data_IF_059855607005
#
_entry.id   IF_059855607005
#
_cell.length_a   1.000
_cell.length_b   1.000
_cell.length_c   1.000
_cell.angle_alpha   90.00
_cell.angle_beta   90.00
_cell.angle_gamma   90.00
#
_symmetry.space_group_name_H-M   'P 1'
#
loop_
_entity.id
_entity.type
_entity.pdbx_description
1 polymer ?
#
# COMPACT_ATOMS: atom_id res chain seq x y z
N UNK A 1 -31.47 -7.70 5.59
CA UNK A 1 -30.04 -7.99 5.77
C UNK A 1 -30.36 -8.62 7.20
N UNK A 2 -30.37 -10.12 7.59
CA UNK A 2 -30.44 -10.41 8.61
C UNK A 2 -29.19 -10.57 9.34
N UNK A 3 -27.88 -10.16 8.80
CA UNK A 3 -26.72 -10.89 9.80
C UNK A 3 -26.21 -9.64 10.43
N UNK A 4 -26.99 -8.61 10.95
CA UNK A 4 -27.25 -7.84 11.79
C UNK A 4 -27.66 -7.96 13.31
N UNK A 5 -28.36 -8.82 13.11
CA UNK A 5 -29.12 -9.24 14.37
C UNK A 5 -27.74 -10.34 15.36
N UNK A 6 -27.12 -11.02 14.05
CA UNK A 6 -26.43 -12.01 14.99
C UNK A 6 -25.07 -11.45 15.83
N UNK A 7 -25.11 -9.88 15.13
CA UNK A 7 -23.79 -9.19 15.61
C UNK A 7 -24.42 -8.71 17.01
N UNK A 8 -25.52 -8.74 17.24
CA UNK A 8 -26.15 -8.14 18.54
C UNK A 8 -25.47 -9.01 19.86
N UNK A 9 -26.03 -10.26 19.03
CA UNK A 9 -26.34 -11.24 20.29
C UNK A 9 -24.86 -12.34 20.88
N UNK A 10 -23.91 -11.43 19.76
CA UNK A 10 -22.47 -11.74 20.45
C UNK A 10 -22.29 -11.23 21.50
N UNK A 11 -22.76 -9.65 22.24
CA UNK A 11 -22.61 -8.87 22.96
C UNK A 11 -24.04 -9.33 24.05
N UNK A 12 -24.71 -10.31 23.99
CA UNK A 12 -26.01 -10.28 24.69
C UNK A 12 -25.77 -10.37 26.15
N UNK A 13 -26.09 -10.22 27.16
CA UNK A 13 -26.36 -10.42 28.41
C UNK A 13 -26.14 -11.70 29.15
N UNK A 14 -26.68 -12.65 28.45
CA UNK A 14 -26.77 -14.27 28.89
C UNK A 14 -25.45 -15.05 28.18
N UNK A 15 -25.09 -15.50 28.97
CA UNK A 15 -23.48 -16.04 28.71
C UNK A 15 -23.86 -17.36 27.58
N UNK A 16 -25.10 -17.59 27.48
CA UNK A 16 -25.49 -18.94 26.82
C UNK A 16 -26.45 -18.65 25.59
N UNK A 17 -26.17 -17.31 25.38
CA UNK A 17 -26.86 -16.80 24.12
C UNK A 17 -25.59 -16.56 23.22
N UNK A 18 -24.50 -15.96 23.84
CA UNK A 18 -23.58 -15.82 23.35
C UNK A 18 -22.52 -17.25 23.24
N UNK A 19 -22.83 -17.81 24.03
CA UNK A 19 -21.87 -19.01 23.26
C UNK A 19 -22.78 -19.77 22.40
N UNK A 20 -23.77 -19.96 22.51
CA UNK A 20 -24.29 -20.36 21.30
C UNK A 20 -24.39 -19.80 19.71
N UNK A 21 -24.44 -18.27 19.96
CA UNK A 21 -24.17 -17.68 18.63
C UNK A 21 -22.27 -17.79 18.41
N UNK A 22 -21.27 -18.00 19.00
CA UNK A 22 -20.38 -17.69 18.65
C UNK A 22 -19.85 -19.69 18.18
N UNK A 23 -20.94 -20.35 18.93
CA UNK A 23 -20.47 -22.08 18.31
C UNK A 23 -21.07 -21.96 17.13
N UNK A 24 -22.16 -21.43 16.41
CA UNK A 24 -23.08 -21.13 14.96
C UNK A 24 -22.19 -20.89 14.43
N UNK A 25 -21.09 -19.47 14.54
CA UNK A 25 -20.12 -18.89 13.53
C UNK A 25 -19.04 -19.89 13.68
N UNK A 26 -18.72 -20.75 14.39
CA UNK A 26 -17.55 -21.81 14.50
C UNK A 26 -18.21 -22.81 13.14
N UNK A 27 -19.25 -22.95 13.43
CA UNK A 27 -19.82 -24.57 12.62
C UNK A 27 -20.01 -24.00 11.22
N UNK A 28 -20.90 -22.47 10.90
CA UNK A 28 -20.38 -21.75 9.73
C UNK A 28 -19.27 -21.65 9.11
N UNK A 29 -18.19 -21.61 10.10
CA UNK A 29 -16.12 -21.33 9.75
C UNK A 29 -16.23 -22.86 9.18
N UNK A 30 -16.26 -24.15 9.76
CA UNK A 30 -16.20 -25.49 9.25
C UNK A 30 -16.93 -25.88 8.57
N UNK A 31 -17.92 -25.57 8.13
CA UNK A 31 -18.66 -25.49 6.37
C UNK A 31 -18.39 -24.71 5.55
N UNK A 32 -17.08 -24.02 5.46
CA UNK A 32 -16.65 -23.21 4.46
C UNK A 32 -17.77 -21.80 3.88
N UNK A 33 -18.82 -21.28 4.48
CA UNK A 33 -20.21 -20.44 4.47
C UNK A 33 -20.13 -19.29 5.23
N UNK A 34 -19.22 -18.53 5.52
CA UNK A 34 -18.82 -17.20 5.84
C UNK A 34 -19.32 -16.43 4.98
N UNK A 35 -19.94 -15.44 4.57
CA UNK A 35 -20.11 -14.70 3.47
C UNK A 35 -19.00 -13.30 3.47
N UNK A 36 -18.37 -13.24 2.60
CA UNK A 36 -17.33 -12.42 2.53
C UNK A 36 -17.19 -10.85 3.11
N UNK A 37 -18.72 -10.45 3.00
CA UNK A 37 -19.46 -9.32 3.53
C UNK A 37 -19.00 -9.13 4.74
N UNK A 38 -19.44 -10.54 5.57
CA UNK A 38 -19.34 -10.64 7.60
C UNK A 38 -17.84 -10.57 7.71
N UNK A 39 -16.80 -11.02 6.90
CA UNK A 39 -15.58 -11.53 7.14
C UNK A 39 -14.97 -9.91 7.50
N UNK A 40 -15.58 -9.20 6.24
CA UNK A 40 -14.93 -7.27 5.60
C UNK A 40 -15.54 -6.54 6.88
N UNK A 41 -16.69 -7.01 7.45
CA UNK A 41 -17.64 -6.10 8.89
C UNK A 41 -16.79 -6.80 9.86
N UNK A 42 -16.24 -7.32 9.97
CA UNK A 42 -15.37 -7.68 11.29
C UNK A 42 -15.72 -8.73 12.44
N UNK A 43 -16.30 -9.64 11.58
CA UNK A 43 -16.55 -10.95 12.65
C UNK A 43 -15.22 -11.87 13.58
N UNK A 44 -14.03 -11.42 12.73
CA UNK A 44 -12.95 -12.13 13.10
C UNK A 44 -12.89 -10.71 14.65
N UNK A 45 -12.74 -9.43 14.49
CA UNK A 45 -12.92 -8.81 15.55
C UNK A 45 -13.95 -8.92 16.84
N UNK A 46 -14.84 -9.27 16.25
CA UNK A 46 -16.12 -9.24 17.72
C UNK A 46 -15.73 -10.97 18.15
N UNK A 47 -15.39 -11.66 17.20
CA UNK A 47 -14.78 -13.21 18.15
C UNK A 47 -13.78 -12.83 18.90
N UNK A 48 -12.69 -12.35 18.59
CA UNK A 48 -11.56 -12.38 19.25
C UNK A 48 -11.78 -11.44 20.69
N UNK A 49 -12.71 -10.36 20.63
CA UNK A 49 -13.27 -9.87 21.94
C UNK A 49 -13.79 -10.77 22.94
N UNK A 50 -14.47 -11.83 22.21
CA UNK A 50 -14.99 -12.90 22.80
C UNK A 50 -14.07 -13.60 23.72
N UNK A 51 -12.37 -14.16 23.28
CA UNK A 51 -11.80 -14.90 24.02
C UNK A 51 -11.31 -13.91 25.19
N UNK A 52 -11.69 -12.99 25.85
CA UNK A 52 -11.18 -12.36 27.16
C UNK A 52 -12.88 -12.50 27.94
N UNK A 53 -13.95 -13.10 27.05
CA UNK A 53 -15.23 -12.87 27.60
C UNK A 53 -14.91 -14.21 29.47
N UNK A 54 -15.71 -13.62 30.57
CA UNK A 54 -15.44 -13.91 31.79
C UNK A 54 -16.13 -15.36 32.08
N UNK A 55 -16.32 -16.29 31.09
CA UNK A 55 -16.82 -17.23 31.23
C UNK A 55 -16.06 -18.24 29.94
N UNK A 56 -15.58 -19.30 30.59
CA UNK A 56 -15.12 -20.18 29.64
C UNK A 56 -15.98 -20.81 28.94
N UNK A 57 -17.29 -20.99 29.46
CA UNK A 57 -18.23 -21.63 27.83
C UNK A 57 -18.15 -20.53 26.57
N UNK A 58 -18.02 -19.43 26.71
CA UNK A 58 -17.85 -18.47 25.91
C UNK A 58 -16.48 -18.47 25.33
N UNK A 59 -15.13 -18.61 26.13
CA UNK A 59 -14.64 -18.38 25.47
C UNK A 59 -13.55 -19.66 24.74
N UNK A 60 -13.93 -20.84 24.97
CA UNK A 60 -13.54 -22.04 24.21
C UNK A 60 -14.16 -22.29 22.68
N UNK A 61 -15.50 -22.17 22.85
CA UNK A 61 -16.53 -22.01 21.23
C UNK A 61 -15.31 -20.66 20.39
N UNK A 62 -14.94 -19.52 21.11
CA UNK A 62 -14.66 -18.56 20.30
C UNK A 62 -12.92 -18.77 19.91
N UNK A 63 -12.09 -19.76 20.92
CA UNK A 63 -10.70 -20.14 20.37
C UNK A 63 -11.01 -21.29 19.38
N UNK A 64 -12.11 -22.10 19.23
CA UNK A 64 -12.60 -23.18 18.27
C UNK A 64 -12.96 -22.40 16.88
N UNK A 65 -13.78 -21.13 16.98
CA UNK A 65 -13.41 -20.55 15.71
C UNK A 65 -13.16 -20.20 15.18
N UNK A 66 -11.89 -19.33 15.49
CA UNK A 66 -10.57 -18.87 14.97
C UNK A 66 -9.63 -19.61 14.30
N UNK A 67 -9.69 -20.91 15.62
CA UNK A 67 -9.01 -22.71 14.25
C UNK A 67 -9.61 -22.78 12.85
N UNK A 68 -11.06 -23.09 13.22
CA UNK A 68 -11.81 -23.18 12.09
C UNK A 68 -11.52 -21.91 11.05
N UNK A 69 -11.92 -20.84 11.69
CA UNK A 69 -11.22 -19.86 10.65
C UNK A 69 -10.66 -19.68 9.70
N UNK A 70 -9.34 -19.84 10.53
CA UNK A 70 -7.68 -20.46 9.64
C UNK A 70 -7.85 -21.63 8.52
N UNK A 71 -8.09 -22.60 9.28
CA UNK A 71 -8.12 -23.71 8.38
C UNK A 71 -9.20 -23.76 6.95
N UNK A 72 -10.14 -23.08 7.13
CA UNK A 72 -10.98 -22.63 6.15
C UNK A 72 -10.88 -21.43 5.48
N UNK A 73 -10.12 -20.45 5.59
CA UNK A 73 -9.94 -19.33 5.45
C UNK A 73 -10.47 -18.62 3.90
N UNK A 74 -10.20 -17.18 3.20
CA UNK A 74 -10.66 -17.31 2.43
C UNK A 74 -9.10 -16.79 1.14
N UNK A 75 -8.37 -16.28 2.19
CA UNK A 75 -7.24 -15.69 2.16
C UNK A 75 -5.75 -16.23 1.09
N UNK A 76 -6.03 -17.13 1.21
CA UNK A 76 -4.61 -18.21 0.81
C UNK A 76 -4.34 -19.17 1.66
N UNK A 77 -3.29 -19.57 1.58
CA UNK A 77 -2.16 -20.26 2.24
C UNK A 77 -1.32 -19.66 2.74
N UNK A 78 -1.18 -18.29 3.04
CA UNK A 78 -0.25 -17.87 4.19
C UNK A 78 -0.81 -16.11 4.56
N UNK A 79 -0.75 -16.04 5.55
CA UNK A 79 -0.68 -14.49 6.00
C UNK A 79 0.33 -13.25 6.58
N UNK A 80 1.50 -13.77 6.09
CA UNK A 80 3.06 -13.02 6.65
C UNK A 80 2.68 -11.80 5.59
N UNK A 81 2.57 -11.16 7.31
CA UNK A 81 2.43 -9.96 7.20
C UNK A 81 3.72 -8.77 6.22
N UNK A 82 4.96 -9.34 6.03
CA UNK A 82 5.81 -9.00 5.27
C UNK A 82 5.56 -8.70 3.80
N UNK A 83 5.44 -9.73 3.33
CA UNK A 83 4.47 -10.32 1.77
C UNK A 83 3.67 -9.41 1.66
N UNK A 84 2.73 -9.72 2.09
CA UNK A 84 1.35 -9.37 1.90
C UNK A 84 1.40 -7.68 2.04
N UNK A 85 2.06 -7.45 2.71
CA UNK A 85 2.19 -5.37 2.82
C UNK A 85 3.24 -5.02 1.52
N UNK A 86 4.12 -5.62 1.40
CA UNK A 86 4.85 -5.42 0.12
C UNK A 86 3.81 -5.35 -1.23
N UNK A 87 3.09 -6.26 -1.53
CA UNK A 87 2.25 -6.89 -1.99
C UNK A 87 1.07 -5.59 -2.10
N UNK A 88 0.89 -5.29 -1.05
CA UNK A 88 -0.08 -4.11 -0.65
C UNK A 88 0.08 -2.66 -1.50
N UNK A 89 1.60 -2.43 -0.97
CA UNK A 89 2.74 -1.02 -1.78
C UNK A 89 2.19 -1.58 -3.10
N UNK A 90 2.79 -2.13 -3.96
CA UNK A 90 2.78 -2.29 -5.00
C UNK A 90 1.26 -2.09 -6.03
N UNK A 91 0.07 -3.09 -5.28
CA UNK A 91 -0.83 -2.57 -6.10
C UNK A 91 -1.43 -0.93 -5.41
N UNK A 92 -0.65 -0.16 -4.30
CA UNK A 92 -0.83 1.38 -4.46
C UNK A 92 -0.38 1.81 -5.51
N UNK A 93 0.89 1.81 -5.89
CA UNK A 93 1.37 2.08 -6.53
C UNK A 93 1.47 2.24 -8.25
N UNK A 94 0.64 0.80 -8.09
CA UNK A 94 -0.08 0.40 -9.53
C UNK A 94 -0.93 1.17 -9.87
N UNK A 95 -2.13 1.72 -8.55
CA UNK A 95 -3.14 2.21 -8.69
C UNK A 95 -2.96 3.87 -9.08
N UNK A 96 -1.87 4.51 -8.31
CA UNK A 96 -1.31 5.78 -8.70
C UNK A 96 -1.42 6.02 -9.78
N UNK A 97 -0.33 5.13 -10.59
CA UNK A 97 -0.30 5.38 -12.01
C UNK A 97 -0.98 4.86 -12.73
N UNK A 98 -2.21 4.08 -12.73
CA UNK A 98 -3.73 4.31 -13.48
C UNK A 98 -4.21 5.82 -13.19
N UNK A 99 -4.10 5.96 -12.07
CA UNK A 99 -5.03 7.47 -11.86
C UNK A 99 -4.35 8.34 -12.22
N UNK A 100 -3.20 8.09 -12.51
CA UNK A 100 -2.28 9.41 -13.35
C UNK A 100 -2.39 9.25 -14.58
N UNK A 101 -2.96 8.53 -15.42
CA UNK A 101 -3.04 8.01 -17.03
C UNK A 101 -4.40 8.10 -17.41
N UNK A 102 -5.42 8.86 -16.16
CA UNK A 102 -6.93 8.28 -16.62
C UNK A 102 -7.07 9.19 -18.13
N UNK A 103 -7.78 8.50 -18.96
CA UNK A 103 -7.95 8.89 -20.08
C UNK A 103 -9.51 9.91 -20.42
N UNK A 104 -10.04 10.21 -19.55
CA UNK A 104 -11.11 11.18 -19.50
C UNK A 104 -10.19 12.72 -18.74
N UNK A 105 -9.18 12.50 -17.95
CA UNK A 105 -8.48 13.63 -17.41
C UNK A 105 -8.85 14.27 -18.33
N UNK A 106 -8.95 16.45 -17.89
CA UNK A 106 -9.43 17.13 -19.09
C UNK A 106 -8.34 17.70 -19.58
N UNK A 107 -7.91 17.75 -20.80
CA UNK A 107 -6.41 18.21 -21.42
C UNK A 107 -6.59 19.75 -21.37
N UNK A 108 -7.37 20.27 -20.63
CA UNK A 108 -7.31 21.73 -20.11
C UNK A 108 -6.82 21.90 -18.94
N UNK A 109 -7.21 20.62 -17.62
CA UNK A 109 -6.89 20.22 -16.43
C UNK A 109 -5.03 19.94 -16.67
N UNK A 110 -4.92 19.26 -17.34
CA UNK A 110 -3.47 18.79 -17.94
C UNK A 110 -2.29 19.33 -18.36
N UNK A 111 -2.80 20.65 -19.21
CA UNK A 111 -2.45 21.48 -19.37
C UNK A 111 -2.17 22.97 -18.17
N UNK A 112 -3.21 23.14 -17.81
CA UNK A 112 -3.16 23.80 -16.29
C UNK A 112 -2.26 23.38 -15.19
N UNK A 113 -2.51 22.06 -14.85
CA UNK A 113 -1.56 21.48 -13.93
C UNK A 113 -0.40 21.32 -13.95
N UNK A 114 0.22 21.07 -15.59
CA UNK A 114 1.71 21.58 -16.18
C UNK A 114 2.62 22.94 -16.40
N UNK A 115 1.76 23.89 -16.52
CA UNK A 115 2.03 25.24 -16.24
C UNK A 115 2.44 25.31 -14.56
N UNK A 116 1.20 24.97 -13.97
CA UNK A 116 1.59 25.19 -12.53
C UNK A 116 2.14 24.76 -11.62
N UNK A 117 2.97 23.55 -11.88
CA UNK A 117 3.87 23.11 -11.73
C UNK A 117 5.23 23.42 -11.98
N UNK A 118 5.51 24.15 -12.95
CA UNK A 118 6.27 24.82 -13.70
C UNK A 118 6.80 26.33 -13.09
N UNK A 119 5.95 26.64 -13.16
CA UNK A 119 5.59 27.97 -12.80
C UNK A 119 6.30 28.78 -12.43
N UNK A 120 6.76 28.68 -11.02
CA UNK A 120 7.47 29.00 -10.28
C UNK A 120 9.14 28.68 -10.46
N UNK A 121 9.07 27.77 -11.21
CA UNK A 121 10.54 27.63 -11.69
C UNK A 121 11.17 28.71 -12.76
N UNK A 122 10.34 28.59 -13.69
CA UNK A 122 10.68 29.29 -14.81
C UNK A 122 10.78 30.50 -14.43
N UNK A 123 9.80 31.24 -13.74
CA UNK A 123 9.16 32.43 -12.81
C UNK A 123 10.79 32.95 -11.92
N UNK A 124 11.66 32.02 -11.28
CA UNK A 124 12.62 32.43 -10.49
C UNK A 124 13.72 32.28 -11.36
N UNK A 125 13.99 31.30 -12.28
CA UNK A 125 15.14 31.67 -13.30
C UNK A 125 14.81 32.95 -14.34
N UNK A 126 13.87 33.77 -14.62
CA UNK A 126 14.01 34.51 -15.28
C UNK A 126 13.98 35.80 -14.28
N UNK A 127 13.90 36.24 -13.23
CA UNK A 127 14.21 37.10 -12.30
C UNK A 127 15.48 37.07 -11.99
N UNK A 128 16.20 35.87 -12.07
CA UNK A 128 17.94 35.62 -11.52
C UNK A 128 18.58 35.90 -13.24
N UNK A 129 17.98 35.72 -13.64
CA UNK A 129 18.76 35.76 -15.47
C UNK A 129 18.68 36.97 -15.67
N UNK A 130 17.41 38.05 -15.72
CA UNK A 130 17.29 39.65 -15.63
C UNK A 130 18.56 40.21 -14.86
N UNK A 131 18.55 39.98 -13.67
CA UNK A 131 18.92 40.65 -12.66
C UNK A 131 20.88 40.43 -13.23
N UNK A 132 21.03 39.82 -13.43
CA UNK A 132 22.60 39.70 -14.16
C UNK A 132 23.28 40.27 -15.38
N UNK A 133 21.63 40.93 -16.26
CA UNK A 133 21.94 41.09 -17.43
C UNK A 133 22.13 42.64 -17.10
N UNK A 134 23.18 43.02 -18.05
CA UNK A 134 23.94 44.62 -18.42
C UNK A 134 22.81 45.56 -19.30
N UNK A 135 21.94 45.66 -19.06
CA UNK A 135 20.74 46.44 -19.61
C UNK A 135 21.11 47.57 -20.14
N UNK A 136 22.43 48.58 -20.25
CA UNK A 136 22.77 49.57 -20.60
C UNK A 136 24.11 49.29 -21.70
N UNK A 137 24.21 48.04 -22.03
CA UNK A 137 24.96 47.69 -23.09
C UNK A 137 24.31 47.86 -24.52
N UNK A 138 24.99 48.25 -25.91
CA UNK A 138 24.02 48.06 -26.93
C UNK A 138 24.60 47.25 -27.98
N UNK A 139 22.87 46.76 -28.02
CA UNK A 139 23.42 45.23 -29.25
C UNK A 139 23.35 46.18 -30.55
N UNK A 140 24.17 45.12 -31.27
CA UNK A 140 24.18 45.85 -32.65
C UNK A 140 23.11 45.41 -33.61
N UNK A 141 22.34 46.31 -34.36
CA UNK A 141 21.60 46.23 -35.02
C UNK A 141 21.49 45.32 -36.00
N UNK A 142 20.19 44.67 -36.22
CA UNK A 142 20.32 43.47 -36.70
C UNK A 142 20.47 43.65 -38.27
N UNK A 143 21.47 42.46 -39.03
CA UNK A 143 21.97 42.81 -40.67
C UNK A 143 20.37 42.88 -41.47
N UNK A 144 20.23 43.62 -42.59
CA UNK A 144 18.87 42.81 -43.50
C UNK A 144 18.75 41.70 -43.40
N UNK A 145 19.32 40.91 -43.86
CA UNK A 145 19.18 39.34 -43.78
C UNK A 145 19.07 38.85 -42.76
N UNK A 146 19.14 39.21 -41.63
CA UNK A 146 18.48 38.59 -40.16
C UNK A 146 17.28 38.34 -39.56
N UNK A 147 16.44 37.73 -40.88
CA UNK A 147 14.98 37.37 -40.66
C UNK A 147 15.04 36.61 -39.49
N UNK A 148 14.79 36.91 -38.33
CA UNK A 148 13.94 36.20 -37.41
C UNK A 148 12.73 35.44 -37.81
N UNK A 149 12.11 34.39 -38.23
CA UNK A 149 11.22 33.57 -38.90
C UNK A 149 10.34 34.27 -37.61
N UNK A 150 8.88 34.04 -38.12
CA UNK A 150 7.70 33.71 -37.16
C UNK A 150 7.59 33.03 -35.90
N UNK A 151 8.17 31.86 -36.53
CA UNK A 151 8.39 30.50 -35.68
C UNK A 151 9.00 30.80 -34.40
N UNK A 152 10.02 31.81 -34.56
CA UNK A 152 11.56 31.58 -33.34
C UNK A 152 10.97 32.46 -31.95
N UNK A 153 10.33 33.68 -33.16
CA UNK A 153 9.29 34.60 -32.28
C UNK A 153 8.17 33.30 -31.39
N UNK A 154 7.20 32.83 -31.93
CA UNK A 154 6.15 31.74 -31.29
C UNK A 154 6.84 31.10 -30.43
N UNK A 155 8.03 30.33 -30.95
CA UNK A 155 8.40 28.89 -30.20
C UNK A 155 8.99 28.91 -28.64
N UNK A 156 9.98 30.27 -27.94
CA UNK A 156 10.53 30.53 -27.34
C UNK A 156 9.76 30.33 -26.17
N UNK A 157 8.81 30.59 -25.82
CA UNK A 157 7.68 30.18 -24.71
C UNK A 157 7.66 28.77 -24.63
N UNK A 158 7.12 27.58 -25.35
CA UNK A 158 7.22 26.17 -25.34
C UNK A 158 8.65 26.07 -25.09
N UNK A 159 9.53 25.98 -25.39
CA UNK A 159 11.01 26.00 -25.05
C UNK A 159 11.44 26.45 -23.45
N UNK A 160 10.85 27.27 -23.25
CA UNK A 160 11.13 27.82 -21.29
C UNK A 160 10.41 27.08 -20.53
N UNK A 161 9.11 26.55 -20.67
CA UNK A 161 8.56 25.14 -19.92
C UNK A 161 9.16 23.95 -20.60
N UNK A 162 9.65 23.76 -21.38
CA UNK A 162 10.25 22.79 -21.97
C UNK A 162 11.54 22.47 -20.78
N UNK A 163 12.85 23.51 -20.93
CA UNK A 163 13.72 23.66 -20.47
C UNK A 163 13.41 23.54 -18.70
N UNK A 164 12.61 23.68 -18.41
CA UNK A 164 12.21 23.61 -16.92
C UNK A 164 11.86 22.14 -16.27
N UNK A 165 11.48 21.50 -17.24
CA UNK A 165 11.05 20.22 -17.10
C UNK A 165 12.22 19.08 -17.37
N UNK A 166 13.47 19.27 -18.23
CA UNK A 166 14.38 18.68 -18.75
C UNK A 166 15.66 18.93 -18.53
N UNK A 167 15.75 19.91 -18.82
CA UNK A 167 17.51 19.95 -18.43
C UNK A 167 17.84 20.91 -17.29
N UNK A 168 16.77 21.72 -16.96
CA UNK A 168 17.26 23.41 -15.56
C UNK A 168 18.22 24.16 -16.23
N UNK A 169 18.84 24.29 -17.17
CA UNK A 169 19.68 25.35 -17.97
C UNK A 169 19.14 26.11 -18.35
N UNK A 170 18.88 27.49 -18.42
CA UNK A 170 18.01 28.45 -19.02
C UNK A 170 18.98 29.69 -19.32
N UNK A 171 20.05 29.31 -19.20
CA UNK A 171 21.04 30.54 -19.85
C UNK A 171 20.97 31.40 -20.69
N UNK A 172 20.89 30.12 -21.79
CA UNK A 172 21.21 30.40 -22.95
C UNK A 172 19.72 31.08 -23.63
N UNK A 173 18.51 30.31 -22.91
CA UNK A 173 17.17 30.51 -23.45
C UNK A 173 17.12 32.40 -23.20
N UNK A 174 17.31 32.57 -21.73
CA UNK A 174 17.37 33.82 -21.02
C UNK A 174 18.02 35.02 -21.94
N UNK A 175 19.30 34.38 -22.42
CA UNK A 175 20.47 35.65 -23.10
C UNK A 175 19.51 35.99 -24.36
N UNK A 176 18.98 34.48 -25.34
CA UNK A 176 18.08 34.73 -26.35
C UNK A 176 17.14 36.10 -25.80
N UNK A 177 16.22 35.27 -25.14
CA UNK A 177 14.84 36.29 -24.77
C UNK A 177 15.57 37.85 -25.10
N UNK A 178 16.66 38.70 -24.01
CA UNK A 178 17.26 39.55 -23.39
C UNK A 178 17.78 40.04 -24.67
N UNK A 179 18.34 39.39 -25.83
CA UNK A 179 18.67 40.27 -26.90
C UNK A 179 17.70 40.50 -27.87
N UNK A 180 16.49 39.44 -28.22
CA UNK A 180 15.41 39.97 -28.99
C UNK A 180 14.65 41.26 -28.20
N UNK A 181 14.56 41.50 -27.30
CA UNK A 181 14.23 42.35 -25.72
C UNK A 181 14.48 43.82 -26.38
N UNK A 182 16.05 43.92 -26.46
CA UNK A 182 16.85 44.74 -26.98
C UNK A 182 17.03 45.44 -28.30
N UNK A 183 16.81 44.38 -28.93
CA UNK A 183 16.62 44.53 -30.93
C UNK A 183 15.30 45.45 -30.78
N UNK A 184 14.35 45.58 -30.20
CA UNK A 184 12.53 45.89 -29.98
C UNK A 184 12.08 44.89 -30.97
N UNK A 185 12.42 43.45 -30.91
CA UNK A 185 11.93 42.75 -32.10
C UNK A 185 10.12 42.85 -31.10
N UNK A 186 10.04 42.46 -29.80
CA UNK A 186 8.76 42.44 -29.11
C UNK A 186 7.92 43.86 -28.77
N UNK A 187 8.24 44.64 -29.49
CA UNK A 187 7.51 46.00 -29.88
C UNK A 187 6.07 45.48 -30.04
N UNK A 188 6.28 44.49 -30.77
CA UNK A 188 4.46 44.19 -31.51
C UNK A 188 3.52 44.10 -30.44
N UNK A 189 4.02 42.86 -29.53
CA UNK A 189 3.68 42.68 -28.56
C UNK A 189 3.15 43.61 -27.20
N UNK A 190 3.74 44.50 -27.58
CA UNK A 190 3.46 45.45 -26.31
C UNK A 190 4.23 45.41 -25.41
N UNK A 191 5.84 44.99 -25.74
CA UNK A 191 7.18 45.04 -24.73
C UNK A 191 7.94 45.41 -25.36
N UNK A 192 8.01 47.50 -25.17
CA UNK A 192 8.74 48.31 -25.45
C UNK A 192 9.54 48.13 -24.14
N UNK A 193 10.83 48.37 -24.19
CA UNK A 193 12.17 48.41 -22.78
C UNK A 193 11.88 49.65 -22.49
N UNK A 194 11.22 50.96 -23.65
CA UNK A 194 11.68 51.88 -23.43
C UNK A 194 10.42 52.53 -22.22
N UNK A 195 9.47 51.62 -22.54
CA UNK A 195 8.45 51.35 -20.84
C UNK A 195 8.97 51.49 -19.32
N UNK A 196 9.81 50.75 -19.17
CA UNK A 196 10.42 50.35 -18.15
C UNK A 196 11.59 50.70 -17.78
N UNK A 197 11.89 51.14 -16.30
CA UNK A 197 13.36 51.57 -16.05
C UNK A 197 14.22 49.84 -15.42
N UNK A 198 14.85 49.61 -15.90
CA UNK A 198 15.96 48.23 -15.93
C UNK A 198 16.45 48.07 -15.13
N UNK A 199 16.98 49.33 -14.89
CA UNK A 199 17.81 49.59 -13.41
C UNK A 199 17.13 49.15 -11.84
N UNK A 200 16.27 49.33 -12.36
CA UNK A 200 15.14 49.00 -10.99
C UNK A 200 14.23 47.77 -10.97
N UNK A 201 14.83 46.54 -9.62
CA UNK A 201 14.54 45.56 -10.09
C UNK A 201 12.53 45.36 -9.57
N UNK A 202 12.47 46.63 -9.14
CA UNK A 202 10.87 46.33 -9.20
C UNK A 202 10.44 46.32 -10.66
N UNK A 203 10.59 47.19 -11.57
CA UNK A 203 10.07 47.12 -13.11
C UNK A 203 10.82 46.06 -13.94
N UNK A 204 12.13 45.55 -13.53
CA UNK A 204 11.97 43.94 -13.98
C UNK A 204 11.37 43.07 -13.76
N UNK A 205 10.66 42.83 -12.66
CA UNK A 205 9.59 41.95 -12.17
C UNK A 205 8.41 42.31 -12.84
N UNK A 206 8.04 43.30 -13.00
CA UNK A 206 6.85 43.53 -13.80
C UNK A 206 7.16 42.98 -15.38
N UNK A 207 8.20 43.18 -15.78
CA UNK A 207 8.63 42.22 -17.21
C UNK A 207 8.87 41.30 -17.53
N UNK A 208 8.98 40.78 -16.50
CA UNK A 208 9.16 39.19 -16.16
C UNK A 208 7.86 38.48 -16.03
N UNK A 209 6.52 39.50 -14.98
CA UNK A 209 5.65 39.00 -15.19
C UNK A 209 4.83 38.81 -16.33
N UNK A 210 4.79 40.15 -17.21
CA UNK A 210 4.39 39.92 -18.67
C UNK A 210 4.87 39.21 -19.44
N UNK A 211 5.66 39.11 -19.66
CA UNK A 211 6.72 37.63 -19.83
C UNK A 211 5.99 36.22 -19.72
N UNK A 212 5.91 36.39 -18.44
CA UNK A 212 5.21 34.76 -17.28
C UNK A 212 3.70 34.68 -18.12
N UNK A 213 3.13 35.69 -18.16
CA UNK A 213 1.74 35.81 -18.45
C UNK A 213 1.32 35.29 -19.90
N UNK A 214 2.58 35.64 -20.79
CA UNK A 214 2.37 35.27 -22.56
C UNK A 214 2.71 33.91 -23.04
N UNK A 215 4.02 33.53 -21.65
CA UNK A 215 4.13 32.68 -22.10
C UNK A 215 3.61 30.94 -21.29
N UNK A 216 2.79 31.58 -19.91
CA UNK A 216 1.83 30.84 -19.93
C UNK A 216 0.66 30.31 -20.43
N UNK A 217 -0.14 31.86 -21.30
CA UNK A 217 -1.12 31.47 -22.13
C UNK A 217 -0.88 30.77 -23.54
N UNK A 218 0.76 31.07 -24.01
CA UNK A 218 1.25 30.42 -25.51
C UNK A 218 1.50 28.83 -24.65
N UNK A 219 2.12 28.43 -23.65
CA UNK A 219 2.20 26.95 -23.22
C UNK A 219 1.48 26.41 -23.20
N UNK A 220 0.26 26.86 -22.49
CA UNK A 220 -1.78 26.37 -22.52
C UNK A 220 -2.20 25.93 -23.87
N UNK A 221 -1.93 26.88 -24.66
CA UNK A 221 -2.60 26.67 -25.70
C UNK A 221 -2.03 25.33 -27.16
N UNK A 222 -0.70 25.66 -26.71
CA UNK A 222 0.14 24.44 -27.51
C UNK A 222 -0.02 23.03 -26.81
N UNK A 223 0.14 23.16 -25.91
CA UNK A 223 -0.53 21.82 -24.82
C UNK A 223 -1.76 21.26 -25.17
N UNK A 224 -2.55 22.32 -25.20
CA UNK A 224 -4.07 22.13 -25.66
C UNK A 224 -4.04 21.76 -27.30
N UNK A 225 -3.95 21.82 -28.10
CA UNK A 225 -3.31 21.44 -29.28
C UNK A 225 -2.46 20.18 -29.65
N UNK A 226 -1.78 20.33 -29.02
CA UNK A 226 -0.82 18.78 -29.15
C UNK A 226 -1.35 17.82 -28.46
N UNK A 227 -2.59 17.98 -27.28
CA UNK A 227 -3.16 17.08 -26.46
C UNK A 227 -4.57 16.47 -27.48
N UNK A 228 -5.16 17.76 -28.25
CA UNK A 228 -6.45 17.54 -28.96
C UNK A 228 -6.28 17.00 -30.61
N UNK A 229 -4.77 17.31 -30.96
CA UNK A 229 -4.13 16.74 -32.28
C UNK A 229 -4.24 15.13 -32.73
N UNK A 230 -4.97 14.38 -31.93
CA UNK A 230 -5.52 12.99 -32.11
C UNK A 230 -6.93 12.63 -32.60
N UNK A 231 -7.05 12.91 -33.71
CA UNK A 231 -8.45 12.05 -33.93
C UNK A 231 -8.29 10.65 -33.79
N UNK A 232 -8.40 10.39 -32.83
CA UNK A 232 -8.90 9.25 -32.00
C UNK A 232 -10.74 8.75 -32.19
N UNK A 233 -10.79 7.90 -32.94
CA UNK A 233 -12.12 7.44 -33.69
C UNK A 233 -12.78 7.53 -32.19
N UNK A 234 -14.18 8.49 -32.61
CA UNK A 234 -15.02 8.48 -30.10
C UNK A 234 -15.30 6.63 -30.16
N UNK A 235 -14.99 5.59 -30.87
CA UNK A 235 -15.21 4.56 -30.51
C UNK A 235 -13.76 3.88 -29.60
N UNK A 236 -12.95 3.92 -30.26
CA UNK A 236 -11.75 4.00 -29.66
C UNK A 236 -11.07 4.91 -28.29
N UNK A 237 -11.75 5.54 -28.25
CA UNK A 237 -11.89 6.43 -26.96
C UNK A 237 -12.63 5.63 -25.47
N UNK A 238 -13.58 5.42 -25.90
CA UNK A 238 -14.62 4.71 -25.09
C UNK A 238 -13.97 3.61 -24.91
N UNK A 239 -13.64 2.94 -26.15
CA UNK A 239 -13.30 1.42 -25.48
C UNK A 239 -11.68 1.33 -24.75
N UNK A 240 -10.83 2.24 -24.91
CA UNK A 240 -9.62 3.11 -24.23
C UNK A 240 -10.34 2.93 -22.78
N UNK A 241 -11.53 3.65 -22.62
CA UNK A 241 -12.39 4.04 -21.15
C UNK A 241 -12.53 2.70 -20.53
N UNK A 242 -12.84 2.18 -20.84
CA UNK A 242 -13.76 0.87 -20.57
C UNK A 242 -12.61 0.04 -20.41
N UNK A 243 -11.50 -0.05 -20.68
CA UNK A 243 -10.25 -1.05 -20.32
C UNK A 243 -10.00 -0.28 -18.99
N UNK A 244 -9.53 1.02 -19.21
CA UNK A 244 -8.85 1.19 -18.12
C UNK A 244 -10.05 1.94 -16.69
N UNK A 245 -11.37 1.92 -16.68
CA UNK A 245 -12.04 1.41 -15.85
C UNK A 245 -12.11 0.22 -15.57
N UNK A 246 -12.07 -1.10 -16.14
CA UNK A 246 -12.09 -2.06 -15.57
C UNK A 246 -10.72 -2.51 -15.15
N UNK A 247 -9.56 -2.09 -15.42
CA UNK A 247 -8.00 -1.86 -14.73
C UNK A 247 -8.44 -1.35 -13.05
N UNK A 248 -8.93 -0.34 -13.43
CA UNK A 248 -8.84 0.61 -12.13
C UNK A 248 -10.05 -0.31 -11.32
N UNK A 249 -11.16 -0.80 -11.80
CA UNK A 249 -11.97 -1.22 -10.64
C UNK A 249 -11.16 -2.89 -10.46
N UNK A 250 -10.58 -3.93 -11.24
CA UNK A 250 -9.81 -4.84 -10.59
C UNK A 250 -8.62 -4.52 -9.82
N UNK A 251 -7.57 -2.83 -9.74
CA UNK A 251 -7.00 -2.69 -8.81
C UNK A 251 -7.49 -2.38 -7.42
N UNK A 252 -8.63 -2.19 -7.69
CA UNK A 252 -9.13 -1.15 -5.82
C UNK A 252 -9.90 -2.70 -5.40
N UNK A 253 -10.17 -3.83 -6.15
CA UNK A 253 -10.70 -4.63 -5.91
C UNK A 253 -10.09 -5.83 -5.16
N UNK A 254 -8.73 -5.53 -5.80
CA UNK A 254 -7.09 -6.39 -5.52
C UNK A 254 -6.79 -6.03 -3.85
N UNK A 255 -6.98 -4.56 -4.09
CA UNK A 255 -6.41 -3.76 -2.34
C UNK A 255 -7.22 -3.99 -1.78
N UNK A 256 -8.85 -3.90 -1.77
CA UNK A 256 -9.85 -3.70 -1.13
C UNK A 256 -9.80 -5.50 -0.39
N UNK A 257 -9.21 -6.55 -1.15
CA UNK A 257 -9.12 -7.93 -0.63
C UNK A 257 -7.62 -7.63 0.36
N UNK A 258 -7.01 -7.38 -0.14
CA UNK A 258 -5.38 -7.29 0.62
C UNK A 258 -5.26 -6.55 2.09
N UNK A 259 -6.15 -5.43 1.50
CA UNK A 259 -6.51 -4.61 2.94
C UNK A 259 -7.33 -5.58 3.89
N UNK A 260 -8.10 -6.27 3.66
CA UNK A 260 -9.30 -7.12 4.67
C UNK A 260 -8.39 -8.26 5.04
N UNK A 261 -7.75 -9.03 3.73
CA UNK A 261 -6.75 -9.77 4.47
C UNK A 261 -5.43 -9.75 5.81
N UNK A 262 -4.95 -8.50 5.72
CA UNK A 262 -3.85 -8.09 6.65
C UNK A 262 -4.55 -7.54 8.20
N UNK A 263 -6.33 -6.65 7.63
CA UNK A 263 -6.75 -6.76 9.11
C UNK A 263 -7.49 -8.02 9.43
N UNK A 264 -7.59 -8.97 8.85
CA UNK A 264 -7.99 -10.21 9.29
C UNK A 264 -6.60 -11.31 10.33
N UNK A 265 -5.53 -10.52 9.26
CA UNK A 265 -4.38 -11.29 9.84
C UNK A 265 -4.04 -10.62 11.38
N UNK A 266 -4.30 -9.16 11.61
CA UNK A 266 -4.10 -8.20 12.61
C UNK A 266 -5.22 -9.18 13.68
N UNK A 267 -6.27 -9.13 13.33
CA UNK A 267 -7.18 -9.71 14.28
C UNK A 267 -6.82 -10.89 14.93
N UNK A 268 -6.10 -11.95 14.09
CA UNK A 268 -5.61 -13.02 14.28
C UNK A 268 -4.70 -12.76 15.50
N UNK A 269 -3.32 -11.95 14.78
CA UNK A 269 -2.33 -12.00 16.10
C UNK A 269 -2.82 -10.98 17.70
N UNK A 270 -3.25 -10.26 17.48
CA UNK A 270 -4.31 -9.42 18.95
C UNK A 270 -4.64 -10.83 19.71
N UNK A 271 -5.49 -11.51 18.53
CA UNK A 271 -6.26 -12.73 19.83
C UNK A 271 -5.06 -14.10 20.10
N UNK A 272 -3.40 -14.06 19.98
CA UNK A 272 -2.86 -14.43 20.29
C UNK A 272 -2.49 -14.59 21.80
N UNK A 273 -2.25 -13.56 22.50
CA UNK A 273 -1.99 -13.49 24.13
C UNK A 273 -3.24 -14.04 24.62
N UNK A 274 -4.65 -13.76 24.45
CA UNK A 274 -5.86 -14.35 25.01
C UNK A 274 -5.69 -15.77 24.59
N UNK A 275 -5.24 -16.36 23.75
CA UNK A 275 -5.64 -17.97 23.19
C UNK A 275 -4.37 -18.11 24.42
N UNK A 276 -3.11 -17.73 24.84
CA UNK A 276 -2.00 -17.84 25.56
C UNK A 276 -2.33 -18.62 26.58
N UNK A 277 -3.12 -17.32 27.10
CA UNK A 277 -3.71 -16.87 28.37
C UNK A 277 -4.59 -18.43 28.64
N UNK A 278 -5.42 -19.07 27.58
CA UNK A 278 -6.54 -20.13 27.93
C UNK A 278 -5.36 -21.31 27.79
N UNK A 279 -4.08 -21.44 26.72
CA UNK A 279 -3.01 -22.58 27.43
C UNK A 279 -2.70 -22.84 28.25
N UNK A 280 -2.43 -21.51 29.06
CA UNK A 280 -1.20 -21.32 29.97
C UNK A 280 -2.43 -21.85 31.37
N UNK A 281 -4.03 -21.12 31.80
CA UNK A 281 -4.23 -21.05 32.88
C UNK A 281 -5.81 -21.65 32.97
N UNK A 282 -6.31 -22.08 31.07
CA UNK A 282 -7.54 -22.36 31.08
C UNK A 282 -7.80 -23.94 31.78
N UNK A 283 -8.36 -24.57 31.67
CA UNK A 283 -9.01 -26.13 31.81
C UNK A 283 -8.96 -27.04 30.95
N UNK A 284 -8.46 -28.63 30.89
CA UNK A 284 -7.96 -29.38 29.99
C UNK A 284 -8.85 -28.89 28.50
N UNK A 285 -9.71 -28.56 28.40
CA UNK A 285 -10.57 -28.44 27.17
C UNK A 285 -10.33 -26.95 26.42
N UNK A 286 -10.46 -26.05 27.31
CA UNK A 286 -9.84 -25.01 26.66
C UNK A 286 -8.27 -24.58 26.11
N UNK A 287 -7.43 -25.15 27.29
CA UNK A 287 -6.41 -25.48 26.60
C UNK A 287 -5.89 -26.01 25.34
N UNK A 288 -6.53 -26.94 25.24
CA UNK A 288 -6.37 -28.12 24.13
C UNK A 288 -6.74 -27.17 22.91
N UNK A 289 -7.64 -26.04 22.74
CA UNK A 289 -8.00 -25.89 22.00
C UNK A 289 -7.37 -24.35 21.39
N UNK A 290 -6.69 -23.74 22.21
CA UNK A 290 -5.88 -22.35 22.77
C UNK A 290 -4.37 -23.29 21.98
N UNK A 291 -4.10 -24.60 22.01
CA UNK A 291 -2.72 -25.13 21.84
C UNK A 291 -3.19 -25.12 20.46
N UNK A 292 -4.45 -26.12 20.23
CA UNK A 292 -4.40 -26.28 18.43
C UNK A 292 -4.65 -24.63 17.76
N UNK A 293 -5.33 -23.54 18.39
CA UNK A 293 -5.08 -22.45 17.55
C UNK A 293 -3.74 -21.64 17.28
N UNK A 294 -2.93 -22.18 18.22
CA UNK A 294 -1.48 -20.88 18.17
C UNK A 294 -0.78 -21.85 16.91
N UNK A 295 -1.13 -22.74 17.14
CA UNK A 295 -0.35 -23.54 15.74
C UNK A 295 -0.77 -23.50 14.52
N UNK A 296 -2.05 -23.23 14.71
CA UNK A 296 -2.78 -22.41 13.47
C UNK A 296 -1.97 -21.56 12.81
N UNK A 297 -1.99 -20.53 13.85
CA UNK A 297 -1.52 -19.37 13.63
C UNK A 297 -0.46 -19.71 13.27
N UNK A 298 0.70 -20.08 13.67
CA UNK A 298 2.33 -20.64 13.33
C UNK A 298 1.89 -21.35 11.57
N UNK A 299 1.37 -22.02 11.68
CA UNK A 299 0.91 -22.75 10.17
C UNK A 299 0.95 -21.77 8.94
N UNK A 300 0.10 -20.65 9.30
CA UNK A 300 -0.34 -19.26 8.37
C UNK A 300 0.47 -18.49 8.24
N UNK A 301 1.62 -18.44 9.01
CA UNK A 301 2.85 -17.24 9.37
C UNK A 301 2.22 -15.82 9.86
N UNK A 302 0.94 -16.02 10.91
CA UNK A 302 0.80 -15.12 11.69
C UNK A 302 1.77 -14.23 12.70
N UNK A 303 1.74 -13.02 12.21
CA UNK A 303 2.96 -12.39 13.37
C UNK A 303 2.67 -12.81 14.45
N UNK A 304 4.03 -12.49 15.53
CA UNK A 304 4.00 -13.18 16.67
C UNK A 304 3.87 -14.75 17.27
N UNK A 305 3.37 -15.55 16.11
CA UNK A 305 3.18 -16.57 16.75
C UNK A 305 4.00 -17.90 16.97
N UNK A 306 5.71 -17.11 16.49
CA UNK A 306 6.89 -17.79 16.81
C UNK A 306 7.16 -17.73 18.22
N UNK A 307 7.14 -16.86 18.27
CA UNK A 307 6.88 -16.01 20.46
C UNK A 307 6.09 -16.95 21.42
N UNK A 308 4.38 -16.77 20.65
CA UNK A 308 3.78 -18.02 21.84
C UNK A 308 4.19 -19.12 21.43
N UNK A 309 4.28 -19.73 20.27
CA UNK A 309 4.34 -20.80 20.12
C UNK A 309 5.50 -21.64 21.10
N UNK A 310 6.88 -21.04 21.23
CA UNK A 310 7.66 -21.24 22.37
C UNK A 310 7.17 -21.29 23.72
N UNK A 311 6.50 -19.83 24.29
CA UNK A 311 5.85 -20.20 25.87
C UNK A 311 4.67 -21.32 25.60
N UNK A 312 4.00 -21.84 24.89
CA UNK A 312 3.38 -22.96 24.93
C UNK A 312 4.52 -24.17 24.90
N UNK A 313 5.58 -24.13 24.28
CA UNK A 313 6.26 -25.28 24.61
C UNK A 313 6.73 -26.17 26.34
N UNK A 314 6.70 -24.33 26.90
CA UNK A 314 7.42 -24.69 28.49
C UNK A 314 6.32 -25.45 28.97
N UNK A 315 5.16 -25.30 28.45
CA UNK A 315 4.13 -26.19 29.31
C UNK A 315 4.68 -27.78 28.96
N UNK A 316 5.80 -28.19 28.66
CA UNK A 316 6.30 -29.70 28.26
C UNK A 316 6.91 -30.20 30.37
N UNK A 317 7.41 -29.10 31.00
CA UNK A 317 7.41 -28.82 32.02
C UNK A 317 6.57 -28.91 32.99
N UNK A 318 5.40 -29.20 33.00
CA UNK A 318 4.45 -29.16 34.03
C UNK A 318 4.17 -30.34 34.64
N UNK A 319 3.68 -30.93 35.82
CA UNK A 319 3.52 -32.56 35.85
C UNK A 319 2.22 -32.95 35.69
N UNK A 320 2.01 -32.56 34.19
CA UNK A 320 0.39 -33.33 33.68
C UNK A 320 0.64 -34.04 32.36
N UNK A 321 0.76 -35.10 32.39
CA UNK A 321 0.66 -35.84 31.61
C UNK A 321 0.36 -35.74 30.00
N UNK A 322 -1.29 -35.49 30.38
CA UNK A 322 -2.09 -35.12 29.48
C UNK A 322 -1.88 -33.21 28.66
N UNK A 323 -1.49 -32.61 29.46
CA UNK A 323 -0.89 -31.30 28.84
C UNK A 323 0.37 -31.67 28.30
N UNK A 324 1.48 -32.31 28.62
CA UNK A 324 2.79 -32.84 27.60
C UNK A 324 2.60 -33.75 26.28
N UNK A 325 1.57 -34.57 26.75
CA UNK A 325 0.80 -34.74 25.47
C UNK A 325 0.25 -34.21 24.54
N UNK A 326 -0.48 -33.35 24.70
CA UNK A 326 -0.86 -32.06 23.64
C UNK A 326 -0.11 -31.36 23.59
N UNK A 327 1.04 -30.89 24.10
CA UNK A 327 2.04 -29.94 23.42
C UNK A 327 2.64 -31.33 22.36
N UNK A 328 3.24 -31.98 22.84
CA UNK A 328 4.11 -32.81 21.86
C UNK A 328 3.25 -33.30 20.88
N UNK A 329 2.08 -33.44 20.74
CA UNK A 329 0.63 -34.16 19.39
C UNK A 329 1.01 -32.66 18.58
N UNK A 330 0.95 -31.73 19.33
CA UNK A 330 1.20 -29.81 19.15
C UNK A 330 2.23 -30.11 18.21
N UNK A 331 4.04 -29.81 18.37
CA UNK A 331 4.36 -29.84 17.84
C UNK A 331 4.54 -30.94 16.98
N UNK A 332 4.34 -32.28 16.86
CA UNK A 332 4.36 -33.35 15.83
C UNK A 332 3.67 -32.63 14.97
N UNK A 333 2.12 -32.54 14.77
CA UNK A 333 1.56 -31.97 13.73
C UNK A 333 2.25 -30.37 13.02
N UNK A 334 2.89 -29.47 13.69
CA UNK A 334 3.68 -28.33 13.38
C UNK A 334 4.58 -29.08 12.39
N UNK A 335 5.64 -29.76 12.88
CA UNK A 335 7.23 -30.12 13.06
C UNK A 335 7.12 -30.75 11.22
N UNK A 336 6.17 -32.03 11.57
CA UNK A 336 6.41 -32.98 10.69
C UNK A 336 5.75 -32.66 9.29
N UNK A 337 6.12 -33.18 8.68
CA UNK A 337 6.25 -32.47 7.34
C UNK A 337 4.88 -34.29 6.58
N UNK A 338 2.96 -34.12 6.41
CA UNK A 338 2.11 -34.37 5.82
C UNK A 338 2.20 -35.38 4.71
N UNK A 339 3.16 -34.78 3.84
CA UNK A 339 4.07 -35.19 2.50
C UNK A 339 4.51 -36.87 2.07
N UNK A 340 3.66 -37.92 1.68
CA UNK A 340 3.45 -38.49 1.10
C UNK A 340 4.74 -39.06 0.45
N UNK A 341 5.72 -37.83 -0.16
CA UNK A 341 7.02 -38.35 -0.74
C UNK A 341 8.40 -37.89 0.46
N UNK A 342 8.80 -39.12 0.74
CA UNK A 342 9.96 -38.37 1.85
C UNK A 342 10.72 -37.52 1.22
N UNK A 343 11.16 -37.45 0.01
CA UNK A 343 12.11 -36.22 -0.59
C UNK A 343 11.97 -34.92 -0.69
N UNK A 344 10.43 -34.62 -0.61
CA UNK A 344 9.73 -33.14 0.12
C UNK A 344 9.51 -33.05 1.33
N UNK A 345 9.40 -34.48 2.00
CA UNK A 345 9.08 -34.39 3.81
C UNK A 345 10.01 -33.95 4.17
N UNK A 346 10.59 -34.68 4.15
CA UNK A 346 12.06 -35.06 5.00
C UNK A 346 12.89 -33.31 4.99
N UNK A 347 12.97 -32.82 4.13
CA UNK A 347 13.62 -31.51 3.99
C UNK A 347 12.69 -30.34 3.93
N UNK A 348 11.36 -30.37 4.32
CA UNK A 348 10.39 -29.65 4.58
C UNK A 348 10.64 -29.89 6.36
N UNK A 349 10.27 -30.56 6.80
CA UNK A 349 10.33 -30.97 8.28
C UNK A 349 11.51 -29.98 9.09
N UNK A 350 12.81 -30.87 8.32
CA UNK A 350 14.24 -30.09 8.81
C UNK A 350 14.03 -28.37 8.65
N UNK A 351 13.58 -28.27 7.72
CA UNK A 351 13.55 -26.88 7.31
C UNK A 351 12.73 -26.08 8.65
N UNK A 352 11.38 -26.53 8.84
CA UNK A 352 10.60 -26.37 10.23
C UNK A 352 11.11 -26.20 10.97
N UNK A 353 11.79 -27.43 11.59
CA UNK A 353 12.76 -27.52 12.92
C UNK A 353 13.72 -26.62 12.79
N UNK A 354 14.42 -26.16 11.92
CA UNK A 354 15.37 -25.04 11.39
C UNK A 354 14.54 -23.94 12.46
N UNK A 355 13.46 -23.51 11.75
CA UNK A 355 12.55 -22.23 11.95
C UNK A 355 12.35 -21.75 13.29
N UNK A 356 11.78 -23.33 13.90
CA UNK A 356 11.36 -22.92 15.17
C UNK A 356 12.81 -22.65 16.11
N UNK A 357 13.93 -23.12 15.81
CA UNK A 357 14.96 -22.95 16.51
C UNK A 357 15.80 -21.69 16.25
N UNK A 358 15.16 -21.24 14.85
CA UNK A 358 15.79 -19.58 14.54
C UNK A 358 15.25 -18.82 15.54
N UNK A 359 16.45 -17.96 16.49
CA UNK A 359 16.35 -17.02 17.00
C UNK A 359 15.21 -17.47 18.57
N UNK A 360 15.75 -18.71 18.45
CA UNK A 360 15.36 -19.15 20.36
C UNK A 360 16.16 -18.46 21.07
N UNK A 361 15.97 -18.15 22.44
CA UNK A 361 16.90 -17.83 23.36
C UNK A 361 17.28 -18.85 23.87
N UNK A 362 18.19 -18.98 24.82
CA UNK A 362 19.16 -19.92 25.43
C UNK A 362 18.08 -20.29 26.42
N UNK A 363 17.15 -19.58 27.18
CA UNK A 363 16.32 -20.61 28.30
C UNK A 363 15.22 -21.39 27.49
N UNK A 364 14.66 -20.55 26.06
CA UNK A 364 14.15 -21.68 25.78
C UNK A 364 14.29 -22.80 24.54
N UNK A 365 15.69 -22.59 24.59
CA UNK A 365 16.29 -23.89 23.80
C UNK A 365 15.93 -25.32 24.29
N UNK A 366 16.17 -25.18 26.25
CA UNK A 366 15.88 -26.33 26.74
C UNK A 366 14.03 -26.89 27.00
N UNK A 367 13.38 -26.26 26.23
CA UNK A 367 11.48 -26.32 26.28
C UNK A 367 11.54 -26.88 24.97
N UNK A 368 12.58 -26.35 23.65
CA UNK A 368 12.34 -26.90 22.40
C UNK A 368 12.82 -28.07 22.21
N UNK A 369 14.14 -28.63 22.55
CA UNK A 369 14.30 -29.21 22.68
C UNK A 369 14.21 -30.58 23.16
N UNK A 370 13.60 -30.04 24.09
CA UNK A 370 12.52 -31.34 25.45
C UNK A 370 11.48 -31.77 24.89
N UNK A 371 10.64 -31.03 23.95
CA UNK A 371 9.72 -31.13 23.37
C UNK A 371 9.93 -31.78 22.30
N UNK A 372 11.25 -31.37 21.30
CA UNK A 372 11.64 -32.68 20.03
C UNK A 372 11.74 -33.65 20.58
N UNK A 373 12.86 -33.58 21.67
CA UNK A 373 12.98 -35.07 21.95
C UNK A 373 12.11 -36.18 22.39
N UNK A 374 11.09 -35.91 23.60
CA UNK A 374 9.65 -36.21 23.79
C UNK A 374 9.32 -36.94 22.26
N UNK A 375 9.06 -35.85 21.37
CA UNK A 375 8.41 -36.34 19.85
C UNK A 375 9.37 -37.27 19.43
N UNK A 376 10.69 -37.33 19.43
CA UNK A 376 11.22 -38.32 18.82
C UNK A 376 11.39 -39.93 19.89
N UNK A 377 10.97 -39.97 21.44
CA UNK A 377 11.50 -41.02 21.64
C UNK A 377 9.68 -41.42 22.03
N UNK A 378 8.55 -40.64 21.28
CA UNK A 378 7.08 -40.98 21.26
C UNK A 378 7.17 -42.00 19.21
N UNK A 379 8.44 -42.25 18.68
CA UNK A 379 8.10 -42.77 17.91
C UNK A 379 8.39 -44.51 17.80
N UNK A 380 7.70 -45.35 17.56
CA UNK A 380 7.85 -46.79 17.29
C UNK A 380 9.25 -46.91 15.99
#
# INVERSE_FOLDING_TARGET
>A
MPFLQEDRHLRDQATQVRAKVVNLWRLLADAKRIPSSVVDNGIIDYIGERLEDKQVLVRKPAIAFMSSFLKNNVYGHDFSWKANTSHLQKLLAEREALVANDPDFDPQRRAEAYVERHHDLVRSNLVTGFATVDWGSHEEPLDEDDDFSDDVIAGWPAFLFQAAAETGDFHDLIGSIVRLLKLGVFKELGWDLADYNMEDPTEQNKLVDVIMEYACDRCMKERLISENMLPTNDMLKEERRADWLDKLRKCNDSIAYMQTKLHAASALSDSLQSALRGALHGDAAELKEAINFIIECKNFEICDSDKVIRQVFALIWRNNVDIQKEVVNAARKMLISQNEQSDVADPATARKMLQVLKGTKKVEYNCVSEVIERMLRQYP
#
